data_IF_668973811387
#
_entry.id   IF_668973811387
#
_cell.length_a   1.000
_cell.length_b   1.000
_cell.length_c   1.000
_cell.angle_alpha   90.00
_cell.angle_beta   90.00
_cell.angle_gamma   90.00
#
_symmetry.space_group_name_H-M   'P 1'
#
loop_
_entity.id
_entity.type
_entity.pdbx_description
1 polymer ?
#
# COMPACT_ATOMS: atom_id res chain seq x y z
N UNK A 1 19.24 -16.12 -1.68
CA UNK A 1 18.32 -15.24 -1.45
C UNK A 1 18.62 -13.26 -2.16
N UNK A 2 19.55 -13.07 -2.03
CA UNK A 2 19.54 -11.27 -2.46
C UNK A 2 19.39 -11.36 -3.84
N UNK A 3 19.31 -12.67 -5.03
CA UNK A 3 18.81 -12.38 -5.92
C UNK A 3 17.32 -12.19 -6.65
N UNK A 4 16.62 -12.68 -5.66
CA UNK A 4 14.98 -12.96 -5.61
C UNK A 4 14.75 -11.18 -5.13
N UNK A 5 15.52 -10.57 -4.09
CA UNK A 5 14.90 -8.93 -3.95
C UNK A 5 15.24 -8.21 -4.76
N UNK A 6 16.45 -8.56 -5.91
CA UNK A 6 16.92 -7.62 -6.63
C UNK A 6 15.57 -7.54 -8.27
N UNK A 7 15.23 -8.92 -8.17
CA UNK A 7 14.01 -9.25 -9.64
C UNK A 7 12.77 -9.02 -9.20
N UNK A 8 12.36 -9.01 -7.61
CA UNK A 8 11.10 -8.31 -6.90
C UNK A 8 11.06 -6.92 -7.14
N UNK A 9 12.38 -6.12 -6.78
CA UNK A 9 12.01 -4.50 -7.09
C UNK A 9 11.88 -4.20 -8.16
N UNK A 10 12.83 -5.06 -9.21
CA UNK A 10 12.16 -4.39 -10.67
C UNK A 10 11.49 -4.58 -11.02
N UNK A 11 10.52 -5.57 -10.78
CA UNK A 11 9.39 -5.69 -11.18
C UNK A 11 7.99 -5.04 -10.19
N UNK A 12 8.43 -4.57 -9.43
CA UNK A 12 7.66 -3.38 -8.67
C UNK A 12 7.56 -2.45 -9.29
N UNK A 13 8.67 -1.90 -9.94
CA UNK A 13 9.03 -1.00 -9.88
C UNK A 13 8.00 -0.44 -11.38
N UNK A 14 8.52 -1.36 -12.01
CA UNK A 14 7.69 -1.52 -13.92
C UNK A 14 6.17 -1.33 -13.15
N UNK A 15 5.46 -2.33 -12.27
CA UNK A 15 3.80 -2.46 -11.79
C UNK A 15 3.71 -0.60 -11.54
N UNK A 16 4.95 -0.05 -10.99
CA UNK A 16 4.61 1.48 -10.27
C UNK A 16 4.78 2.54 -11.60
N UNK A 17 5.85 2.07 -12.64
CA UNK A 17 5.70 3.19 -14.08
C UNK A 17 4.04 2.91 -14.45
N UNK A 18 3.48 1.56 -14.43
CA UNK A 18 2.33 1.60 -14.77
C UNK A 18 0.86 2.07 -14.02
N UNK A 19 1.44 1.63 -12.93
CA UNK A 19 0.16 2.56 -11.54
C UNK A 19 1.14 3.01 -10.63
N UNK A 20 1.32 4.15 -10.75
CA UNK A 20 2.31 4.78 -9.57
C UNK A 20 1.43 4.97 -8.76
N UNK A 21 0.27 4.37 -8.66
CA UNK A 21 -0.67 4.50 -7.11
C UNK A 21 -1.29 3.15 -6.64
N UNK A 22 -0.19 2.11 -7.45
CA UNK A 22 -0.49 1.16 -6.62
C UNK A 22 0.10 0.67 -4.95
N UNK A 23 -0.93 0.62 -4.47
CA UNK A 23 -0.15 0.78 -2.76
C UNK A 23 0.54 -0.46 -2.22
N UNK A 24 -0.33 -1.65 -3.02
CA UNK A 24 0.60 -3.09 -2.66
C UNK A 24 1.80 -3.00 -3.49
N UNK A 25 2.45 -2.45 -4.44
CA UNK A 25 4.10 -2.40 -4.53
C UNK A 25 4.73 -1.70 -4.01
N UNK A 26 3.97 -0.25 -3.94
CA UNK A 26 4.65 0.66 -2.67
C UNK A 26 5.06 0.05 -1.14
N UNK A 27 4.43 -0.90 -0.67
CA UNK A 27 4.20 -1.42 0.40
C UNK A 27 5.72 -2.78 0.50
N UNK A 28 5.39 -3.78 -0.83
CA UNK A 28 6.24 -4.31 -0.97
C UNK A 28 7.47 -4.26 -1.07
N UNK A 29 7.76 -2.88 -2.02
CA UNK A 29 9.58 -2.09 -1.95
C UNK A 29 9.36 -1.64 -0.77
N UNK A 30 8.68 -1.04 -0.11
CA UNK A 30 8.97 -0.78 1.73
C UNK A 30 9.57 -1.52 2.00
N UNK A 31 8.93 -3.21 2.49
CA UNK A 31 9.21 -4.01 3.00
C UNK A 31 10.55 -4.94 2.32
N UNK A 32 11.20 -4.64 0.98
CA UNK A 32 12.17 -5.16 0.59
C UNK A 32 13.30 -4.19 1.16
N UNK A 33 13.17 -2.87 0.96
CA UNK A 33 14.10 -1.98 1.33
C UNK A 33 14.37 -2.32 2.95
N UNK A 34 13.18 -2.38 3.21
CA UNK A 34 13.64 -2.62 5.32
C UNK A 34 14.08 -3.86 5.19
N UNK A 35 14.24 -5.11 4.72
CA UNK A 35 14.80 -6.23 5.13
C UNK A 35 16.33 -6.03 4.28
N UNK A 36 16.59 -5.54 3.62
CA UNK A 36 17.78 -5.07 2.99
C UNK A 36 18.92 -3.82 3.65
N UNK A 37 17.87 -3.38 4.48
CA UNK A 37 18.90 -2.64 5.26
C UNK A 37 18.75 -1.03 4.99
N UNK A 38 17.63 -0.49 4.00
CA UNK A 38 17.80 0.46 3.80
C UNK A 38 16.91 1.22 4.05
N UNK A 39 17.04 1.57 5.21
CA UNK A 39 16.01 2.26 5.84
C UNK A 39 15.04 3.13 5.59
N UNK A 40 15.72 4.40 4.81
CA UNK A 40 15.35 5.79 4.45
C UNK A 40 14.70 5.68 3.37
N UNK A 41 15.11 4.55 2.64
CA UNK A 41 14.16 4.19 1.20
C UNK A 41 12.47 3.43 1.70
N UNK A 42 12.97 2.76 2.26
CA UNK A 42 12.02 2.22 2.89
C UNK A 42 10.66 2.90 3.60
N UNK A 43 11.06 3.76 4.21
CA UNK A 43 10.34 5.24 5.04
C UNK A 43 9.58 5.76 4.04
N UNK A 44 10.38 6.32 2.73
CA UNK A 44 9.53 7.01 1.46
C UNK A 44 8.57 5.99 1.17
N UNK A 45 8.91 4.40 0.74
CA UNK A 45 8.00 4.03 0.22
C UNK A 45 6.99 3.57 1.04
N UNK A 46 6.96 3.44 2.54
CA UNK A 46 5.65 3.43 3.53
C UNK A 46 4.70 4.67 3.31
N UNK A 47 5.40 6.00 3.37
CA UNK A 47 4.62 6.99 3.30
C UNK A 47 4.21 7.23 2.08
N UNK A 48 4.45 7.10 0.89
CA UNK A 48 4.26 6.70 0.13
C UNK A 48 3.00 5.81 -0.35
N UNK A 49 2.73 5.00 0.80
CA UNK A 49 1.40 3.70 0.73
C UNK A 49 0.88 4.54 1.34
N UNK A 50 0.94 4.90 2.46
CA UNK A 50 -0.13 5.63 3.69
C UNK A 50 -0.91 7.05 2.81
N UNK A 51 -0.06 7.38 1.76
CA UNK A 51 -1.09 8.36 1.29
C UNK A 51 -1.98 7.89 -0.35
N UNK A 52 -1.52 6.66 -0.36
CA UNK A 52 -2.28 6.66 -1.54
C UNK A 52 -3.39 5.57 -1.07
N UNK A 53 -3.37 4.69 0.55
CA UNK A 53 -4.49 4.24 0.76
C UNK A 53 -5.52 5.09 1.70
N UNK A 54 -4.88 5.93 2.06
CA UNK A 54 -5.82 7.22 2.91
C UNK A 54 -6.69 7.70 1.56
N UNK A 55 -5.87 7.79 0.85
CA UNK A 55 -6.96 8.31 -0.47
C UNK A 55 -8.04 7.65 -1.01
N UNK A 56 -7.55 6.75 -0.91
CA UNK A 56 -8.39 5.39 -1.31
C UNK A 56 -9.55 5.16 -0.39
N UNK A 57 -9.27 5.04 0.87
CA UNK A 57 -10.23 4.85 1.78
C UNK A 57 -11.12 6.36 2.37
N UNK A 58 -10.77 7.47 1.38
CA UNK A 58 -11.54 8.21 1.75
C UNK A 58 -12.46 8.69 0.82
N UNK A 59 -12.01 8.43 -0.54
CA UNK A 59 -13.06 7.97 -1.49
C UNK A 59 -14.05 7.07 -1.65
N UNK A 60 -13.93 5.66 -1.18
CA UNK A 60 -14.89 4.80 -0.88
C UNK A 60 -15.73 4.91 0.43
N UNK A 61 -15.26 5.65 1.68
CA UNK A 61 -16.43 6.57 2.52
C UNK A 61 -16.93 7.64 1.87
N UNK A 62 -16.83 8.14 1.13
CA UNK A 62 -17.27 9.54 0.51
C UNK A 62 -18.63 8.54 -0.34
N UNK A 63 -18.03 7.62 -1.18
CA UNK A 63 -19.07 6.37 -2.18
C UNK A 63 -20.01 6.34 -1.03
N UNK A 64 -19.80 5.66 0.07
CA UNK A 64 -20.54 4.85 0.94
C UNK A 64 -21.72 5.96 1.52
N UNK A 65 -21.06 6.99 1.91
CA UNK A 65 -22.21 8.01 2.33
C UNK A 65 -22.87 8.75 2.03
N UNK A 66 -22.79 8.42 0.51
CA UNK A 66 -24.03 8.75 -0.72
C UNK A 66 -25.04 7.28 -0.90
N UNK A 67 -25.84 7.46 -2.35
CA UNK A 67 -26.52 6.18 -2.54
C UNK A 67 -25.64 5.32 -3.07
N UNK A 68 -25.49 4.32 -2.64
CA UNK A 68 -25.08 2.89 -3.24
C UNK A 68 -25.95 1.51 -3.52
N UNK A 69 -25.88 1.15 -4.01
CA UNK A 69 -26.80 -0.65 -4.18
C UNK A 69 -26.47 -1.87 -2.94
N UNK A 70 -26.75 -2.42 -2.45
CA UNK A 70 -26.45 -3.40 -1.90
C UNK A 70 -25.26 -4.28 -1.91
N UNK A 71 -25.42 -4.63 -3.21
CA UNK A 71 -23.63 -5.25 -4.10
C UNK A 71 -22.64 -3.92 -3.20
N UNK A 72 -22.30 -3.01 -4.59
CA UNK A 72 -21.55 -2.38 -3.98
C UNK A 72 -21.30 -1.74 -2.53
N UNK A 73 -22.26 -1.65 -1.89
CA UNK A 73 -21.77 -1.20 -0.35
C UNK A 73 -21.09 -2.82 0.43
N UNK A 74 -21.91 -3.88 -0.06
CA UNK A 74 -20.33 -5.34 0.08
C UNK A 74 -19.39 -5.33 -0.43
N UNK A 75 -19.07 -4.69 -1.82
CA UNK A 75 -17.57 -4.70 -2.21
C UNK A 75 -17.11 -3.81 -1.64
N UNK A 76 -17.70 -1.86 -1.38
CA UNK A 76 -16.87 -1.31 -1.02
C UNK A 76 -16.34 -1.10 1.04
N UNK A 77 -17.35 -2.38 1.89
CA UNK A 77 -17.04 -2.69 2.58
C UNK A 77 -15.57 -3.53 2.90
N UNK A 78 -15.72 -4.81 1.91
CA UNK A 78 -14.57 -5.47 2.08
C UNK A 78 -13.36 -4.85 1.29
N UNK A 79 -13.49 -4.24 0.27
CA UNK A 79 -12.01 -3.06 -0.13
C UNK A 79 -11.82 -1.93 1.33
N UNK A 80 -12.67 -1.39 1.66
CA UNK A 80 -12.02 -0.87 2.92
C UNK A 80 -11.24 -1.39 3.80
N UNK A 81 -11.61 -2.65 4.36
CA UNK A 81 -11.47 -3.93 5.73
C UNK A 81 -10.06 -3.64 4.92
N UNK A 82 -10.13 -4.43 3.36
CA UNK A 82 -8.79 -4.71 3.26
C UNK A 82 -7.28 -3.54 3.14
N UNK A 83 -7.91 -2.11 3.00
CA UNK A 83 -7.33 -1.18 3.07
C UNK A 83 -6.80 -0.66 4.54
N UNK A 84 -7.51 -1.14 5.54
CA UNK A 84 -7.74 -0.01 7.02
C UNK A 84 -6.46 -1.48 6.98
N UNK A 85 -6.16 -2.50 6.54
CA UNK A 85 -5.14 -3.71 7.17
C UNK A 85 -4.00 -3.51 6.68
N UNK A 86 -4.36 -2.77 5.37
CA UNK A 86 -2.81 -2.50 4.96
C UNK A 86 -2.18 -1.26 5.28
N UNK A 87 -3.03 -0.32 5.64
CA UNK A 87 -2.46 0.44 6.72
C UNK A 87 -2.03 0.43 7.63
N UNK A 88 -2.83 -0.07 8.50
CA UNK A 88 -1.98 -0.51 9.99
C UNK A 88 -0.80 -1.58 9.53
N UNK A 89 -0.76 -2.09 9.24
CA UNK A 89 0.45 -2.85 8.58
C UNK A 89 1.35 -2.14 8.15
N UNK A 90 1.80 -0.90 7.45
CA UNK A 90 2.41 0.20 7.37
C UNK A 90 2.68 1.04 8.39
N UNK A 91 1.90 1.19 9.20
CA UNK A 91 1.53 2.36 10.03
C UNK A 91 3.18 1.47 11.10
N UNK A 92 2.55 -0.05 11.37
CA UNK A 92 3.54 -0.88 12.33
C UNK A 92 4.78 -1.22 11.65
N UNK A 93 4.80 -1.50 10.57
CA UNK A 93 5.96 -1.50 9.70
C UNK A 93 6.86 0.00 9.83
N UNK A 94 6.53 1.11 9.74
CA UNK A 94 6.97 2.57 9.85
C UNK A 94 7.81 2.84 11.07
N UNK A 95 6.39 2.74 12.36
CA UNK A 95 7.29 2.37 13.63
C UNK A 95 8.37 1.63 14.27
N UNK A 96 8.86 0.69 13.82
CA UNK A 96 9.50 -0.35 13.85
C UNK A 96 10.89 -0.51 13.00
N UNK A 97 10.96 0.68 12.10
CA UNK A 97 12.06 0.96 11.48
C UNK A 97 13.09 1.44 12.34
N UNK A 98 14.51 1.33 12.28
CA UNK A 98 15.42 1.79 13.63
C UNK A 98 15.63 3.20 13.12
#
# INVERSE_FOLDING_TARGET
>A
ERHDYVSAQERLKEILELDPRFERALILLGDIYRNTYRYEEAKGYYQRALQVIDRKIARLERKLAGEVTAEEYGAIRTDLARLRQQREGVVRSLAQLP
#
